data_IF_454273900606
#
_entry.id   IF_454273900606
#
_cell.length_a   1.000
_cell.length_b   1.000
_cell.length_c   1.000
_cell.angle_alpha   90.00
_cell.angle_beta   90.00
_cell.angle_gamma   90.00
#
_symmetry.space_group_name_H-M   'P 1'
#
loop_
_entity.id
_entity.type
_entity.pdbx_description
1 polymer ?
#
# COMPACT_ATOMS: atom_id res chain seq x y z
N UNK A 1 26.44 24.03 9.04
CA UNK A 1 25.11 23.46 8.40
C UNK A 1 24.64 22.17 8.10
N UNK A 2 25.40 21.26 8.63
CA UNK A 2 25.29 19.45 8.14
C UNK A 2 24.99 19.01 9.04
N UNK A 3 24.25 19.19 10.60
CA UNK A 3 23.59 18.41 11.10
C UNK A 3 21.52 18.45 10.79
N UNK A 4 21.69 19.83 10.52
CA UNK A 4 19.98 19.79 10.52
C UNK A 4 19.38 19.61 9.13
N UNK A 5 20.14 19.61 8.53
CA UNK A 5 19.54 19.16 6.97
C UNK A 5 19.35 17.67 7.01
N UNK A 6 20.04 16.58 7.93
CA UNK A 6 20.16 15.76 7.98
C UNK A 6 19.70 15.07 8.81
N UNK A 7 19.39 15.74 10.09
CA UNK A 7 18.04 15.68 10.96
C UNK A 7 16.82 15.96 10.40
N UNK A 8 16.73 16.82 9.30
CA UNK A 8 15.33 17.34 8.74
C UNK A 8 15.09 16.06 7.62
N UNK A 9 16.32 15.68 6.49
CA UNK A 9 15.90 14.56 5.73
C UNK A 9 15.31 13.03 6.59
N UNK A 10 15.57 12.46 7.64
CA UNK A 10 15.53 11.58 8.59
C UNK A 10 14.11 11.62 8.68
N UNK A 11 13.20 12.77 8.88
CA UNK A 11 12.18 12.95 9.27
C UNK A 11 11.02 13.12 8.26
N UNK A 12 11.14 12.90 7.21
CA UNK A 12 10.03 12.98 5.73
C UNK A 12 9.97 12.02 5.33
N UNK A 13 8.68 11.32 5.55
CA UNK A 13 8.08 9.95 5.16
C UNK A 13 8.78 9.62 3.78
N UNK A 14 8.52 10.35 2.45
CA UNK A 14 8.97 9.80 1.22
C UNK A 14 10.00 9.70 0.81
N UNK A 15 11.39 10.40 1.62
CA UNK A 15 12.54 9.75 1.33
C UNK A 15 13.03 8.06 2.00
N UNK A 16 12.18 8.18 3.06
CA UNK A 16 12.16 6.85 3.79
C UNK A 16 11.49 5.45 2.95
N UNK A 17 10.14 6.19 2.37
CA UNK A 17 10.22 5.20 1.44
C UNK A 17 10.58 4.52 0.28
N UNK A 18 10.93 5.72 -0.24
CA UNK A 18 12.22 5.85 -1.62
C UNK A 18 12.99 4.55 -0.81
N UNK A 19 13.88 4.91 0.01
CA UNK A 19 14.85 3.36 0.59
C UNK A 19 14.05 2.69 0.39
N UNK A 20 13.01 2.59 1.15
CA UNK A 20 12.25 1.37 1.36
C UNK A 20 11.97 0.47 -0.12
N UNK A 21 11.85 0.95 -1.06
CA UNK A 21 11.45 0.64 -2.57
C UNK A 21 10.17 1.38 -3.14
N UNK A 22 9.66 2.54 -2.48
CA UNK A 22 8.69 2.68 -2.98
C UNK A 22 8.80 3.33 -4.81
N UNK A 23 9.78 3.94 -5.38
CA UNK A 23 10.29 4.13 -6.59
C UNK A 23 10.21 2.75 -7.47
N UNK A 24 10.24 1.67 -7.00
CA UNK A 24 10.37 0.27 -7.75
C UNK A 24 9.18 -0.33 -7.75
N UNK A 25 8.02 0.04 -6.81
CA UNK A 25 6.50 -0.30 -6.97
C UNK A 25 5.90 0.04 -8.44
N UNK A 26 5.73 -0.82 -9.40
CA UNK A 26 4.65 -1.12 -10.57
C UNK A 26 3.70 -0.34 -10.21
N UNK A 27 3.03 0.93 -10.10
CA UNK A 27 1.63 1.14 -9.69
C UNK A 27 0.59 1.85 -10.90
N UNK A 28 0.26 1.85 -11.65
CA UNK A 28 -0.48 2.41 -12.76
C UNK A 28 -1.01 3.31 -12.66
N UNK A 29 -1.56 4.23 -13.65
CA UNK A 29 -1.39 5.49 -13.82
C UNK A 29 -2.42 6.56 -12.53
N UNK A 30 -3.94 5.53 -12.16
CA UNK A 30 -4.83 5.93 -11.37
C UNK A 30 -4.23 6.04 -10.00
N UNK A 31 -3.41 4.62 -9.78
CA UNK A 31 -2.24 4.43 -8.49
C UNK A 31 -1.79 5.70 -8.20
N UNK A 32 -0.82 5.78 -8.77
CA UNK A 32 0.22 6.92 -9.09
C UNK A 32 -0.55 7.84 -8.38
N UNK A 33 -1.73 8.08 -8.87
CA UNK A 33 -2.54 9.85 -8.17
C UNK A 33 -2.72 9.46 -7.22
N UNK A 34 -3.40 8.17 -6.40
CA UNK A 34 -3.90 7.96 -5.25
C UNK A 34 -2.57 7.85 -4.34
N UNK A 35 -1.82 7.82 -4.77
CA UNK A 35 0.00 7.62 -3.93
C UNK A 35 0.24 8.90 -3.42
N UNK A 36 -0.06 10.09 -4.39
CA UNK A 36 0.39 10.89 -4.27
C UNK A 36 -0.16 12.05 -2.63
N UNK A 37 -1.69 11.61 -3.18
CA UNK A 37 -2.67 12.06 -2.07
C UNK A 37 -2.53 12.18 -1.18
N UNK A 38 -2.09 10.35 -0.97
CA UNK A 38 -2.28 9.47 0.26
C UNK A 38 -0.83 10.07 1.18
N UNK A 39 0.44 9.94 0.17
CA UNK A 39 1.58 11.07 0.87
C UNK A 39 1.35 12.13 1.37
N UNK A 40 0.78 13.01 1.27
CA UNK A 40 0.54 14.22 1.75
C UNK A 40 -0.14 13.85 2.98
N UNK A 41 -1.30 12.93 3.38
CA UNK A 41 -1.93 12.74 4.34
C UNK A 41 -1.35 12.13 5.76
N UNK A 42 -0.31 11.05 4.73
CA UNK A 42 0.53 10.35 5.62
C UNK A 42 1.51 11.46 6.73
N UNK A 43 1.93 12.03 5.89
CA UNK A 43 3.34 13.06 6.11
C UNK A 43 2.91 13.63 7.07
N UNK A 44 1.41 14.27 7.63
CA UNK A 44 1.17 15.08 8.94
C UNK A 44 1.51 14.44 9.89
N UNK A 45 1.10 13.06 10.09
CA UNK A 45 0.75 11.78 11.02
C UNK A 45 2.24 11.41 11.01
N UNK A 46 2.96 11.38 10.27
CA UNK A 46 4.42 10.49 10.80
C UNK A 46 5.20 11.85 11.41
N UNK A 47 4.80 13.23 10.86
CA UNK A 47 5.72 14.02 11.37
C UNK A 47 5.08 14.14 12.99
N UNK A 48 4.06 13.99 13.29
CA UNK A 48 3.54 14.12 14.44
C UNK A 48 3.66 13.01 15.52
N UNK A 49 3.94 11.43 14.63
CA UNK A 49 4.31 10.43 15.72
C UNK A 49 5.76 10.72 15.83
N UNK A 50 7.05 11.10 14.78
CA UNK A 50 8.13 11.16 15.14
C UNK A 50 8.22 12.34 16.33
N UNK A 51 7.79 13.16 16.07
CA UNK A 51 7.51 14.67 17.59
C UNK A 51 7.28 13.93 18.11
N UNK A 52 6.03 13.26 18.71
CA UNK A 52 5.82 12.40 20.45
C UNK A 52 6.23 10.72 20.61
N UNK A 53 7.33 10.54 19.73
CA UNK A 53 8.14 9.37 20.30
C UNK A 53 9.46 9.47 19.70
N UNK A 54 10.66 10.78 20.13
CA UNK A 54 11.82 10.96 19.60
C UNK A 54 12.70 9.59 20.07
N UNK A 55 12.36 9.12 20.93
CA UNK A 55 13.06 7.73 20.84
C UNK A 55 13.18 6.52 20.38
N UNK A 56 11.95 6.69 19.33
CA UNK A 56 11.73 5.76 17.86
C UNK A 56 12.38 5.67 16.96
N UNK A 57 12.79 4.64 15.81
CA UNK A 57 13.33 4.93 14.92
C UNK A 57 12.23 5.08 13.74
N UNK A 58 12.45 6.46 12.71
CA UNK A 58 11.73 6.69 11.87
C UNK A 58 11.30 5.43 11.27
N UNK A 59 11.98 4.74 10.34
CA UNK A 59 11.14 3.48 9.92
C UNK A 59 9.64 2.80 11.04
N UNK A 60 10.09 2.32 12.26
CA UNK A 60 9.26 1.98 13.06
C UNK A 60 7.81 3.25 12.90
N UNK A 61 7.81 4.27 12.77
CA UNK A 61 6.75 5.68 13.40
C UNK A 61 6.27 5.29 11.45
N UNK A 62 7.04 5.39 10.75
CA UNK A 62 6.45 5.44 9.55
C UNK A 62 5.77 3.70 9.63
N UNK A 63 6.02 3.00 9.77
CA UNK A 63 5.27 1.28 9.82
C UNK A 63 3.67 1.54 11.02
N UNK A 64 4.29 2.03 12.22
CA UNK A 64 2.99 2.47 12.91
C UNK A 64 1.95 3.55 12.02
N UNK A 65 2.25 4.42 10.97
CA UNK A 65 1.44 5.33 10.55
C UNK A 65 1.00 5.15 9.10
N UNK A 66 1.48 3.60 8.46
CA UNK A 66 0.45 3.30 7.45
C UNK A 66 -0.01 1.86 7.75
N UNK A 67 0.16 1.64 9.10
CA UNK A 67 -0.82 0.57 9.88
C UNK A 67 -1.91 1.13 10.15
N UNK A 68 -1.69 2.15 10.70
CA UNK A 68 -3.34 3.20 11.29
C UNK A 68 -3.65 3.34 9.88
N UNK A 69 -3.32 3.88 8.81
CA UNK A 69 -4.00 4.57 7.69
C UNK A 69 -4.55 3.02 6.70
N UNK A 70 -3.94 1.97 6.97
CA UNK A 70 -4.57 1.00 6.67
C UNK A 70 -5.69 0.28 7.18
N UNK A 71 -5.68 0.32 8.33
CA UNK A 71 -7.03 -0.24 9.51
C UNK A 71 -8.09 0.71 9.12
N UNK A 72 -8.03 2.19 8.76
CA UNK A 72 -8.85 2.90 8.61
C UNK A 72 -9.68 2.88 7.50
N UNK A 73 -8.61 2.64 6.36
CA UNK A 73 -9.27 2.54 5.07
C UNK A 73 -10.00 1.43 4.90
N UNK A 74 -9.60 0.05 5.37
CA UNK A 74 -9.88 -1.11 5.52
C UNK A 74 -11.52 -1.66 6.45
N UNK A 75 -11.88 -0.88 7.62
CA UNK A 75 -12.56 -0.40 7.96
C UNK A 75 -13.90 0.21 7.27
N UNK A 76 -13.20 1.73 6.78
CA UNK A 76 -13.95 2.32 5.84
C UNK A 76 -14.96 1.63 4.40
N UNK A 77 -14.10 1.16 4.37
CA UNK A 77 -14.35 0.10 2.82
C UNK A 77 -15.37 -1.01 3.55
N UNK A 78 -15.24 -2.08 4.31
CA UNK A 78 -16.13 -2.94 5.17
C UNK A 78 -17.35 -1.83 5.75
N UNK A 79 -17.21 -0.79 6.26
CA UNK A 79 -18.57 -0.55 6.77
C UNK A 79 -19.51 0.24 5.78
N UNK A 80 -19.03 0.12 4.32
CA UNK A 80 -19.28 0.97 3.45
C UNK A 80 -19.93 -0.49 1.86
N UNK A 81 -19.52 -1.66 2.65
CA UNK A 81 -19.33 -2.61 1.44
C UNK A 81 -21.52 -2.77 0.84
N UNK A 82 -21.57 -2.20 1.95
CA UNK A 82 -23.40 -2.62 2.20
C UNK A 82 -24.25 -1.58 1.09
N UNK A 83 -23.59 -0.38 1.39
CA UNK A 83 -24.29 0.46 0.55
C UNK A 83 -23.22 0.53 -0.96
N UNK A 84 -21.92 -0.04 -1.11
CA UNK A 84 -21.59 -0.12 -2.13
C UNK A 84 -22.27 -1.58 -3.54
N UNK A 85 -22.67 -2.09 -2.43
CA UNK A 85 -23.32 -3.28 -3.00
C UNK A 85 -24.84 -3.32 -3.41
N UNK A 86 -25.46 -2.02 -2.39
CA UNK A 86 -26.93 -2.01 -3.05
C UNK A 86 -27.23 -1.26 -3.86
N UNK A 87 -26.37 0.18 -4.44
CA UNK A 87 -26.61 1.44 -4.97
C UNK A 87 -26.18 0.79 -6.60
N UNK A 88 -24.91 -0.98 -6.41
CA UNK A 88 -24.47 -1.13 -7.73
C UNK A 88 -25.79 -1.28 -8.38
N UNK A 89 -26.90 -2.05 -7.94
CA UNK A 89 -28.34 -2.23 -8.17
C UNK A 89 -29.03 -1.48 -8.79
N UNK A 90 -28.85 -0.41 -7.70
CA UNK A 90 -29.96 1.28 -8.27
C UNK A 90 -29.27 2.24 -9.20
N UNK A 91 -28.35 2.06 -9.69
CA UNK A 91 -27.43 2.82 -10.76
C UNK A 91 -28.10 2.87 -11.76
N UNK A 92 -29.38 1.83 -12.27
CA UNK A 92 -29.90 2.29 -13.25
C UNK A 92 -30.68 3.98 -13.39
N UNK A 93 -30.92 4.42 -12.20
CA UNK A 93 -32.57 5.33 -12.54
C UNK A 93 -32.22 6.56 -11.88
N UNK A 94 -31.06 7.31 -11.15
CA UNK A 94 -31.38 8.60 -10.84
C UNK A 94 -30.41 9.38 -10.16
N UNK A 95 -29.87 10.50 -10.93
CA UNK A 95 -29.11 11.80 -10.67
C UNK A 95 -28.75 12.57 -9.62
N UNK A 96 -27.47 11.51 -9.37
CA UNK A 96 -26.44 12.30 -7.71
C UNK A 96 -25.31 11.64 -7.42
N UNK A 97 -24.98 10.79 -9.05
CA UNK A 97 -24.24 9.77 -8.76
C UNK A 97 -22.16 10.08 -9.11
N UNK A 98 -22.34 11.80 -9.13
CA UNK A 98 -20.81 11.78 -9.59
C UNK A 98 -19.89 11.73 -8.36
N UNK A 99 -20.45 12.64 -7.29
CA UNK A 99 -19.71 12.46 -6.29
C UNK A 99 -19.18 10.90 -5.41
N UNK A 100 -20.48 10.37 -5.57
CA UNK A 100 -20.39 9.56 -4.60
C UNK A 100 -19.63 8.03 -6.01
N UNK A 101 -20.05 7.84 -6.45
CA UNK A 101 -19.14 7.66 -7.97
C UNK A 101 -17.54 7.73 -8.07
N UNK A 102 -17.17 8.71 -8.28
CA UNK A 102 -15.87 9.32 -7.45
C UNK A 102 -15.24 8.68 -6.51
N UNK A 103 -15.82 8.79 -5.18
CA UNK A 103 -15.47 7.90 -3.48
C UNK A 103 -15.53 6.85 -3.59
N UNK A 104 -16.33 6.42 -4.30
CA UNK A 104 -16.79 4.77 -4.66
C UNK A 104 -15.31 4.35 -5.58
N UNK A 105 -14.77 5.02 -6.27
CA UNK A 105 -13.61 4.14 -7.29
C UNK A 105 -12.30 4.49 -6.36
N UNK A 106 -12.94 5.69 -5.61
CA UNK A 106 -11.43 6.14 -4.94
C UNK A 106 -11.22 5.32 -3.98
N UNK A 107 -11.84 4.65 -3.05
CA UNK A 107 -11.93 3.91 -1.82
C UNK A 107 -10.92 2.82 -2.12
N UNK A 108 -11.23 1.82 -2.70
CA UNK A 108 -10.83 0.48 -3.05
C UNK A 108 -9.45 0.55 -3.37
N UNK A 109 -9.24 1.74 -4.48
CA UNK A 109 -8.13 1.91 -5.06
C UNK A 109 -6.94 2.73 -3.84
N UNK A 110 -7.62 3.77 -2.92
CA UNK A 110 -6.38 4.01 -1.95
C UNK A 110 -6.59 2.99 -0.63
N UNK A 111 -6.90 1.57 -0.65
CA UNK A 111 -6.70 0.58 0.26
C UNK A 111 -5.74 0.16 -0.43
N UNK A 112 -6.00 -0.38 -1.83
CA UNK A 112 -4.87 -1.10 -2.65
C UNK A 112 -3.50 -0.57 -2.89
N UNK A 113 -3.48 1.01 -2.66
CA UNK A 113 -2.22 1.53 -2.63
C UNK A 113 -1.87 1.69 -1.35
N UNK A 114 -2.44 1.45 -0.43
CA UNK A 114 -1.96 2.14 0.79
C UNK A 114 -1.56 0.45 1.46
N UNK A 115 -2.27 -0.60 0.96
CA UNK A 115 -1.55 -1.87 1.48
C UNK A 115 -0.56 -2.14 0.65
N UNK A 116 0.09 -1.92 -0.50
CA UNK A 116 0.79 -1.96 -1.39
C UNK A 116 1.87 -1.38 -0.05
N UNK A 117 2.18 -0.02 0.18
CA UNK A 117 3.15 0.49 0.23
C UNK A 117 3.65 0.37 1.70
N UNK A 118 2.73 -0.63 2.78
CA UNK A 118 2.66 -0.95 3.79
C UNK A 118 3.60 -1.99 3.64
N UNK A 119 2.84 -3.12 3.04
CA UNK A 119 3.55 -4.61 3.18
C UNK A 119 4.76 -4.15 2.54
N UNK A 120 5.02 -3.35 1.27
CA UNK A 120 6.78 -3.41 1.17
C UNK A 120 7.59 -2.31 2.24
N UNK A 121 6.92 -1.77 2.68
CA UNK A 121 7.72 -1.30 4.41
C UNK A 121 7.82 -2.62 5.34
N UNK A 122 6.99 -3.34 5.51
CA UNK A 122 7.36 -5.14 6.16
C UNK A 122 8.06 -5.62 5.90
N UNK A 123 8.40 -5.48 4.42
CA UNK A 123 8.90 -6.68 3.72
C UNK A 123 10.70 -5.90 4.05
N UNK A 124 10.91 -4.28 3.46
CA UNK A 124 12.40 -3.65 3.92
C UNK A 124 12.24 -4.18 5.57
N UNK A 125 11.25 -4.30 6.78
CA UNK A 125 11.98 -4.24 7.83
C UNK A 125 12.34 -5.56 8.29
N UNK A 126 11.84 -6.66 6.86
CA UNK A 126 12.21 -7.76 7.07
C UNK A 126 11.26 -8.28 8.27
N UNK A 127 9.69 -8.13 8.23
CA UNK A 127 8.88 -9.15 9.16
C UNK A 127 8.80 -10.13 8.50
N UNK A 128 8.02 -10.65 9.72
CA UNK A 128 7.02 -12.06 8.94
C UNK A 128 6.80 -11.82 7.93
N UNK A 129 7.01 -13.06 7.04
CA UNK A 129 6.15 -13.13 5.74
C UNK A 129 4.77 -13.61 5.35
N UNK A 130 4.53 -14.61 7.08
CA UNK A 130 2.98 -15.58 6.86
C UNK A 130 2.34 -14.22 7.71
N UNK A 131 2.60 -13.21 8.61
CA UNK A 131 1.93 -12.38 8.90
C UNK A 131 1.48 -11.25 7.44
N UNK A 132 2.81 -10.47 6.99
CA UNK A 132 2.26 -10.41 5.49
C UNK A 132 1.38 -10.74 4.76
N UNK A 133 1.50 -11.89 4.63
CA UNK A 133 0.48 -13.06 3.28
C UNK A 133 -1.18 -12.91 4.18
N UNK A 134 -1.22 -12.99 5.32
CA UNK A 134 -2.61 -12.47 6.46
C UNK A 134 -2.78 -11.81 6.05
N UNK A 135 -2.18 -10.79 5.72
CA UNK A 135 -2.55 -8.61 5.77
C UNK A 135 -3.36 -8.93 4.08
N UNK A 136 -2.47 -9.66 3.43
CA UNK A 136 -2.40 -9.38 1.49
C UNK A 136 -3.75 -10.56 1.78
N UNK A 137 -4.09 -11.40 2.26
CA UNK A 137 -5.18 -11.97 1.91
C UNK A 137 -6.64 -11.44 2.53
N UNK A 138 -6.35 -10.49 3.80
CA UNK A 138 -7.59 -9.81 3.89
C UNK A 138 -8.06 -8.60 3.30
N UNK A 139 -6.80 -7.75 2.56
CA UNK A 139 -7.09 -7.15 1.83
C UNK A 139 -7.59 -7.62 0.88
N UNK A 140 -7.69 -8.80 0.19
CA UNK A 140 -8.39 -9.23 -1.03
C UNK A 140 -9.53 -9.58 -0.69
N UNK A 141 -9.95 -10.62 0.43
CA UNK A 141 -10.93 -10.19 1.26
C UNK A 141 -12.34 -9.24 1.09
N UNK A 142 -11.73 -8.36 1.38
CA UNK A 142 -12.47 -7.13 1.66
C UNK A 142 -12.81 -6.08 0.06
N UNK A 143 -11.37 -6.59 -0.37
CA UNK A 143 -11.62 -5.61 -2.06
C UNK A 143 -12.67 -6.67 -2.84
N UNK A 144 -12.19 -8.07 -2.89
CA UNK A 144 -13.38 -9.04 -3.66
C UNK A 144 -15.00 -8.64 -3.22
N UNK A 145 -15.14 -7.80 -2.70
CA UNK A 145 -16.54 -7.62 -2.05
C UNK A 145 -17.11 -6.67 -2.40
N UNK A 146 -16.29 -5.91 -3.31
CA UNK A 146 -16.77 -4.28 -4.18
C UNK A 146 -15.78 -4.16 -5.57
N UNK A 147 -15.32 -5.28 -5.77
CA UNK A 147 -14.60 -5.05 -7.18
C UNK A 147 -14.76 -6.68 -7.76
N UNK A 148 -14.72 -6.28 -9.20
CA UNK A 148 -14.39 -7.41 -9.47
C UNK A 148 -13.10 -8.36 -10.26
N UNK A 149 -11.94 -7.81 -8.85
CA UNK A 149 -10.68 -8.39 -9.38
C UNK A 149 -11.01 -9.75 -8.32
N UNK A 150 -9.66 -10.71 -9.26
CA UNK A 150 -9.67 -11.96 -8.55
C UNK A 150 -9.00 -11.71 -6.98
N UNK A 151 -9.19 -12.74 -5.79
CA UNK A 151 -8.28 -12.35 -4.43
C UNK A 151 -7.10 -12.63 -5.06
N UNK A 152 -7.01 -13.84 -5.49
CA UNK A 152 -5.11 -14.54 -5.55
C UNK A 152 -4.84 -13.42 -6.95
N UNK A 153 -5.22 -12.42 -7.46
CA UNK A 153 -4.28 -11.35 -8.08
C UNK A 153 -3.84 -10.30 -7.25
N UNK A 154 -4.80 -9.72 -6.25
CA UNK A 154 -5.21 -8.72 -5.30
C UNK A 154 -3.67 -9.23 -4.50
N UNK A 155 -3.55 -10.92 -3.79
CA UNK A 155 -2.96 -11.20 -3.19
C UNK A 155 -1.38 -11.05 -3.83
N UNK A 156 -1.04 -11.49 -4.52
CA UNK A 156 0.43 -11.67 -5.48
C UNK A 156 0.58 -10.28 -5.57
N UNK A 157 -0.16 -9.50 -5.94
CA UNK A 157 0.25 -7.98 -6.54
C UNK A 157 0.92 -7.36 -5.28
N UNK A 158 0.25 -7.29 -3.69
CA UNK A 158 0.32 -7.13 -2.31
C UNK A 158 1.28 -7.72 -2.06
N UNK A 159 1.47 -9.25 -2.04
CA UNK A 159 2.98 -9.92 -2.06
C UNK A 159 4.62 -9.41 -2.50
N UNK A 160 3.80 -9.11 -4.12
CA UNK A 160 5.48 -8.22 -4.93
C UNK A 160 6.08 -7.20 -4.04
N UNK A 161 5.12 -6.04 -3.50
CA UNK A 161 5.19 -5.26 -2.91
C UNK A 161 5.94 -5.40 -1.84
N UNK A 162 5.76 -6.77 -0.63
CA UNK A 162 6.58 -6.91 0.37
C UNK A 162 8.09 -7.24 -0.40
N UNK A 163 7.91 -8.37 -1.55
CA UNK A 163 9.11 -8.43 -1.44
C UNK A 163 10.35 -7.42 -2.23
N UNK A 164 9.49 -6.30 -3.01
CA UNK A 164 9.86 -5.31 -3.22
C UNK A 164 10.66 -4.81 -2.32
N UNK A 165 10.67 -4.59 -1.27
CA UNK A 165 10.70 -3.74 0.29
C UNK A 165 11.81 -4.71 0.26
N UNK A 166 11.82 -6.26 0.61
CA UNK A 166 12.73 -6.82 1.15
C UNK A 166 14.02 -6.76 0.42
N UNK A 167 13.92 -6.65 -1.06
CA UNK A 167 15.06 -6.48 -1.66
C UNK A 167 15.84 -5.37 -1.50
N UNK A 168 15.31 -4.53 -1.20
CA UNK A 168 16.16 -3.15 -0.45
C UNK A 168 16.64 -3.13 0.77
N UNK A 169 16.19 -3.95 1.64
CA UNK A 169 16.81 -3.62 3.02
C UNK A 169 18.44 -4.32 2.89
N UNK A 170 19.18 -3.57 3.10
CA UNK A 170 20.48 -3.68 3.02
C UNK A 170 21.11 -4.77 3.89
N UNK A 171 20.34 -5.53 5.17
CA UNK A 171 21.04 -5.88 5.81
C UNK A 171 20.06 -7.82 4.74
N UNK A 172 19.71 -7.96 3.97
CA UNK A 172 19.45 -8.68 3.02
C UNK A 172 20.60 -9.79 2.75
N UNK A 173 20.48 -10.97 2.97
CA UNK A 173 21.68 -11.73 2.30
C UNK A 173 21.03 -11.65 0.71
N UNK A 174 22.12 -11.03 -0.06
CA UNK A 174 21.76 -11.17 -1.87
C UNK A 174 21.60 -12.30 -2.46
N UNK A 175 20.90 -14.01 -2.19
CA UNK A 175 20.74 -14.62 -2.30
C UNK A 175 19.82 -14.63 -3.30
N UNK A 176 19.90 -15.70 -4.11
CA UNK A 176 19.07 -15.73 -6.15
C UNK A 176 17.63 -15.78 -5.83
N UNK A 177 17.06 -15.71 -4.78
CA UNK A 177 15.66 -15.33 -4.84
C UNK A 177 15.00 -14.02 -5.21
N UNK A 178 16.45 -13.02 -5.45
CA UNK A 178 15.48 -11.70 -6.15
C UNK A 178 15.78 -11.95 -7.52
N UNK A 179 16.38 -13.19 -8.20
CA UNK A 179 16.54 -12.99 -9.52
C UNK A 179 15.23 -14.05 -9.99
N UNK A 180 15.07 -14.97 -8.53
CA UNK A 180 13.43 -15.97 -9.03
C UNK A 180 12.43 -15.40 -8.72
N UNK A 181 11.84 -14.28 -7.97
CA UNK A 181 10.91 -13.44 -7.92
C UNK A 181 10.67 -12.28 -9.23
N UNK A 182 11.76 -12.36 -9.67
CA UNK A 182 11.69 -11.66 -11.01
C UNK A 182 11.41 -12.30 -11.90
N UNK A 183 11.88 -13.48 -12.20
CA UNK A 183 11.33 -14.65 -13.21
C UNK A 183 9.75 -15.10 -12.73
N UNK A 184 9.24 -15.33 -11.23
CA UNK A 184 7.90 -15.45 -11.61
C UNK A 184 6.97 -14.23 -11.32
N UNK A 185 7.70 -13.38 -10.98
CA UNK A 185 6.71 -12.28 -11.47
C UNK A 185 6.43 -12.20 -13.20
N UNK A 186 7.36 -12.29 -14.08
CA UNK A 186 7.89 -12.54 -15.26
C UNK A 186 6.81 -13.22 -15.76
N UNK A 187 6.72 -14.66 -15.08
CA UNK A 187 6.00 -15.46 -15.82
C UNK A 187 4.14 -15.65 -15.61
N UNK A 188 3.70 -14.85 -14.38
CA UNK A 188 2.41 -15.14 -14.16
C UNK A 188 1.98 -13.56 -14.96
N UNK A 189 2.63 -12.09 -15.62
CA UNK A 189 2.33 -11.76 -15.73
C UNK A 189 2.46 -11.31 -17.38
N UNK A 190 3.95 -12.01 -18.04
CA UNK A 190 3.50 -12.49 -19.29
C UNK A 190 2.51 -13.19 -20.41
N UNK A 191 1.55 -13.29 -19.86
CA UNK A 191 0.44 -14.58 -20.09
C UNK A 191 -1.47 -13.76 -20.38
N UNK A 192 -0.81 -12.19 -20.18
CA UNK A 192 -2.49 -11.87 -20.17
C UNK A 192 -2.01 -10.43 -21.58
N UNK A 193 -1.53 -10.93 -22.37
CA UNK A 193 -1.27 -10.44 -23.63
C UNK A 193 -0.98 -10.79 -24.99
N UNK A 194 -2.17 -12.12 -24.98
CA UNK A 194 -2.43 -12.25 -26.49
C UNK A 194 -3.83 -12.94 -27.15
#
# INVERSE_FOLDING_TARGET
MGNSARAKAMSELKPLLDEAGLSSLELKADEQRVLEKLLVSWESTFENACKTHPDKRPSDMALGTLTKAQMELASSLETQSDTLHSMNEIIEDSVGKEHAQKFRVELPTELTVCTKVWLMLQGYLLMDFSLANDHAARTAEILTGVTDEKPDAIRTECMRAFYIGKSHNPHQEKTSWGTRISGWLNHYFGKQGA
#
